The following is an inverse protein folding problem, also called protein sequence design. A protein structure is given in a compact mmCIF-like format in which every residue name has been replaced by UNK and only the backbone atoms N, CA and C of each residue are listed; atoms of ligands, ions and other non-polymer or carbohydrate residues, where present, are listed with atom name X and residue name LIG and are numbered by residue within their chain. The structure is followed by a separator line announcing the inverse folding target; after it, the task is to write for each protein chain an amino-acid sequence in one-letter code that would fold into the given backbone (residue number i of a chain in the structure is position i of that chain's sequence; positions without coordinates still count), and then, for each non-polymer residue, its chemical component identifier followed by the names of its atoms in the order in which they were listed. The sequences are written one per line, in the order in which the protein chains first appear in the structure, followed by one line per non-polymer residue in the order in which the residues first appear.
data_IF_067641736450
#
_entry.id   IF_067641736450
#
_cell.length_a   1.000
_cell.length_b   1.000
_cell.length_c   1.000
_cell.angle_alpha   90.00
_cell.angle_beta   90.00
_cell.angle_gamma   90.00
#
_symmetry.space_group_name_H-M   'P 1'
#
loop_
_entity.id
_entity.type
_entity.pdbx_description
1 polymer ?
#
# COMPACT_ATOMS: atom_id res chain seq x y z
N UNK A 1 5.35 -7.65 -20.01
CA UNK A 1 6.38 -7.29 -19.21
C UNK A 1 6.99 -6.08 -19.32
N UNK A 2 7.17 -4.87 -18.17
CA UNK A 2 8.85 -3.88 -18.56
C UNK A 2 9.66 -4.44 -18.00
N UNK A 3 10.38 -5.07 -18.38
CA UNK A 3 11.24 -5.78 -17.74
C UNK A 3 12.71 -4.27 -17.78
N UNK A 4 12.56 -4.03 -16.44
CA UNK A 4 13.72 -3.04 -16.14
C UNK A 4 14.94 -2.84 -16.27
N UNK A 5 15.38 -4.62 -15.81
CA UNK A 5 16.90 -4.92 -16.43
C UNK A 5 17.55 -4.48 -14.52
N UNK A 6 16.93 -3.99 -13.80
CA UNK A 6 17.14 -3.50 -12.61
C UNK A 6 18.10 -4.88 -11.52
N UNK A 7 19.25 -4.96 -11.18
CA UNK A 7 19.80 -5.55 -10.29
C UNK A 7 20.33 -4.75 -8.93
N UNK A 8 19.97 -5.59 -7.98
CA UNK A 8 20.48 -5.06 -6.31
C UNK A 8 20.41 -5.85 -5.44
N UNK A 9 22.10 -5.74 -5.50
CA UNK A 9 22.54 -6.88 -4.18
C UNK A 9 21.88 -6.84 -3.16
N UNK A 10 21.22 -7.71 -2.44
CA UNK A 10 20.89 -7.74 -1.31
C UNK A 10 22.04 -7.50 0.01
N UNK A 11 21.61 -6.51 1.18
CA UNK A 11 21.42 -5.77 2.10
C UNK A 11 21.95 -7.13 2.85
N UNK A 12 22.83 -6.49 3.98
CA UNK A 12 23.39 -7.90 5.00
C UNK A 12 22.60 -8.87 5.80
N UNK A 13 21.31 -7.83 6.26
CA UNK A 13 20.54 -8.45 6.69
C UNK A 13 18.90 -9.31 5.90
N UNK A 14 19.17 -9.46 4.43
CA UNK A 14 18.69 -9.67 3.68
C UNK A 14 17.11 -8.38 3.25
N UNK A 15 17.68 -7.01 3.20
CA UNK A 15 16.80 -6.28 3.18
C UNK A 15 17.18 -5.67 1.46
N UNK A 16 15.83 -5.92 0.90
CA UNK A 16 16.06 -4.84 -0.56
C UNK A 16 15.39 -3.93 -0.56
N UNK A 17 15.88 -2.98 -1.51
CA UNK A 17 15.61 -1.57 -1.44
C UNK A 17 14.38 -1.59 -3.11
N UNK A 18 13.41 -1.69 -2.73
CA UNK A 18 12.63 -0.75 -4.07
C UNK A 18 12.99 0.16 -4.82
N UNK A 19 13.17 0.60 -5.91
CA UNK A 19 13.71 2.22 -6.60
C UNK A 19 12.43 2.52 -6.51
N UNK A 20 12.52 3.92 -6.66
CA UNK A 20 11.48 4.78 -6.61
C UNK A 20 10.37 4.81 -7.95
N UNK A 21 11.36 4.59 -9.18
CA UNK A 21 10.25 3.98 -10.34
C UNK A 21 9.19 3.10 -10.03
N UNK A 22 9.97 2.17 -9.46
CA UNK A 22 9.12 0.93 -9.13
C UNK A 22 7.76 0.91 -8.23
N UNK A 23 8.44 1.64 -7.01
CA UNK A 23 7.26 2.18 -5.88
C UNK A 23 5.89 3.26 -6.81
N UNK A 24 6.30 4.51 -7.62
CA UNK A 24 5.47 5.11 -7.87
C UNK A 24 4.67 4.28 -9.62
N UNK A 25 5.07 3.26 -10.30
CA UNK A 25 4.70 2.04 -10.87
C UNK A 25 3.79 1.44 -10.19
N UNK A 26 4.14 1.15 -8.94
CA UNK A 26 2.85 0.24 -8.12
C UNK A 26 2.12 1.38 -7.07
N UNK A 27 1.84 2.34 -7.09
CA UNK A 27 1.23 3.26 -6.66
C UNK A 27 1.75 2.79 -4.67
N UNK A 28 2.92 2.56 -4.35
CA UNK A 28 3.37 2.27 -3.35
C UNK A 28 3.93 3.72 -2.19
N UNK A 29 3.13 4.01 -1.61
CA UNK A 29 3.75 5.38 -0.72
C UNK A 29 4.61 4.36 0.22
N UNK A 30 5.03 5.54 1.01
CA UNK A 30 5.90 5.00 2.32
C UNK A 30 4.70 4.50 3.52
N UNK A 31 5.42 3.52 3.86
CA UNK A 31 4.30 2.83 5.16
C UNK A 31 3.00 2.00 4.23
N UNK A 32 3.13 1.95 3.29
CA UNK A 32 2.06 0.95 1.94
C UNK A 32 2.21 -0.18 2.96
N UNK A 33 1.60 -1.22 3.45
CA UNK A 33 1.76 -2.81 3.72
C UNK A 33 1.61 -3.16 2.39
N UNK A 34 2.31 -4.07 2.06
CA UNK A 34 2.61 -4.90 1.26
C UNK A 34 2.30 -6.05 1.71
N UNK A 35 1.77 -7.13 1.06
CA UNK A 35 2.00 -8.80 0.50
C UNK A 35 2.82 -9.51 0.19
N UNK A 36 3.60 -9.96 0.60
CA UNK A 36 4.97 -10.43 -0.13
C UNK A 36 4.64 -12.52 0.18
N UNK A 37 5.11 -12.71 -1.37
CA UNK A 37 4.66 -14.70 -1.06
C UNK A 37 5.84 -15.17 -2.28
N UNK A 38 6.09 -16.05 -2.08
CA UNK A 38 7.14 -16.72 -2.95
C UNK A 38 6.59 -18.16 -3.55
N UNK A 39 6.24 -17.82 -4.95
CA UNK A 39 5.81 -18.48 -5.76
C UNK A 39 7.14 -19.10 -6.55
N UNK A 40 7.64 -20.41 -6.43
CA UNK A 40 8.88 -21.05 -7.74
C UNK A 40 10.33 -19.96 -6.95
N UNK A 41 10.52 -20.03 -7.99
CA UNK A 41 12.01 -19.21 -7.88
C UNK A 41 11.55 -17.32 -7.83
N UNK A 42 10.36 -16.92 -8.11
CA UNK A 42 9.85 -15.55 -7.86
C UNK A 42 9.26 -15.07 -6.75
N UNK A 43 9.75 -13.56 -6.14
CA UNK A 43 8.86 -13.02 -4.60
C UNK A 43 8.19 -12.13 -5.79
N UNK A 44 6.97 -11.84 -5.23
CA UNK A 44 5.89 -11.09 -5.86
C UNK A 44 5.45 -10.40 -4.46
N UNK A 45 5.66 -9.15 -4.51
CA UNK A 45 5.17 -7.97 -3.80
C UNK A 45 3.73 -7.47 -4.50
N UNK A 46 2.39 -7.82 -3.79
CA UNK A 46 1.52 -6.84 -3.99
C UNK A 46 0.83 -6.13 -2.84
N UNK A 47 0.22 -4.82 -3.08
CA UNK A 47 -0.56 -4.39 -2.33
C UNK A 47 -1.43 -4.66 -1.78
N UNK A 48 -1.51 -4.58 -0.60
CA UNK A 48 -2.76 -5.26 0.51
C UNK A 48 -3.89 -4.22 0.16
N UNK A 49 -5.10 -5.32 -0.63
CA UNK A 49 -6.44 -4.32 -1.17
C UNK A 49 -6.85 -3.58 0.31
N UNK A 50 -7.00 -4.35 1.54
CA UNK A 50 -7.71 -3.76 2.61
C UNK A 50 -7.12 -2.95 3.28
N UNK A 51 -6.11 -2.41 2.86
CA UNK A 51 -5.08 -1.67 3.87
C UNK A 51 -5.92 0.05 4.33
N UNK A 52 -6.18 0.49 5.06
CA UNK A 52 -6.47 2.20 5.06
C UNK A 52 -5.49 2.85 4.32
N UNK A 53 -5.95 3.91 3.78
CA UNK A 53 -5.57 4.99 3.11
C UNK A 53 -5.02 5.37 3.86
N UNK A 54 -4.99 6.10 5.17
CA UNK A 54 -5.29 7.21 6.03
C UNK A 54 -4.24 6.68 7.22
N UNK A 55 -4.47 5.43 8.04
CA UNK A 55 -3.92 5.22 9.16
C UNK A 55 -2.81 4.05 8.52
N UNK A 56 -2.89 3.26 7.43
CA UNK A 56 -2.34 2.35 6.76
C UNK A 56 -2.74 0.83 7.52
N UNK A 57 -3.37 0.87 8.31
CA UNK A 57 -4.29 0.04 9.35
C UNK A 57 -4.71 -1.49 7.79
N UNK A 58 -3.87 -2.80 8.32
CA UNK A 58 -4.84 -3.75 7.82
C UNK A 58 -5.68 -4.20 8.59
N UNK A 59 -7.29 -4.47 8.64
CA UNK A 59 -7.87 -5.11 9.16
C UNK A 59 -8.83 -5.43 8.54
N UNK A 60 -9.80 -6.34 8.99
CA UNK A 60 -11.02 -7.06 8.78
C UNK A 60 -12.64 -5.99 8.50
N UNK A 61 -11.84 -5.19 9.50
CA UNK A 61 -12.98 -4.13 9.50
C UNK A 61 -12.94 -2.64 8.60
N UNK A 62 -12.03 -3.12 8.35
CA UNK A 62 -11.93 -1.95 7.03
C UNK A 62 -13.01 -1.67 6.10
N UNK A 63 -13.38 -0.30 5.75
CA UNK A 63 -14.81 0.24 5.12
C UNK A 63 -14.54 0.75 3.70
N UNK A 64 -14.89 -0.31 2.56
CA UNK A 64 -14.68 -0.12 1.37
C UNK A 64 -15.36 0.77 0.93
N UNK A 65 -15.06 2.09 0.34
CA UNK A 65 -16.39 3.03 -0.40
C UNK A 65 -15.78 3.43 -1.47
N UNK A 66 -17.09 3.81 -2.48
CA UNK A 66 -16.53 4.41 -3.52
C UNK A 66 -16.47 3.25 -4.63
N UNK A 67 -16.92 1.73 -4.40
CA UNK A 67 -16.75 0.66 -4.99
C UNK A 67 -14.98 0.47 -5.25
N UNK A 68 -14.47 0.37 -4.10
CA UNK A 68 -13.22 -0.06 -3.87
C UNK A 68 -12.40 0.85 -4.37
N UNK A 69 -12.65 2.32 -4.16
CA UNK A 69 -11.70 3.61 -5.00
C UNK A 69 -11.11 3.99 -3.42
N UNK A 70 -12.13 3.81 -2.44
CA UNK A 70 -11.45 4.49 -1.03
C UNK A 70 -11.13 2.85 -0.01
N UNK A 71 -10.58 3.09 0.77
CA UNK A 71 -10.25 2.20 1.88
C UNK A 71 -9.76 2.59 3.13
N UNK A 72 -10.93 2.56 4.37
CA UNK A 72 -10.45 3.28 5.24
C UNK A 72 -10.73 2.52 6.52
N UNK A 73 -9.94 2.36 7.41
CA UNK A 73 -10.10 1.86 8.85
C UNK A 73 -11.63 2.74 9.59
N UNK A 74 -12.08 1.91 10.53
CA UNK A 74 -12.85 3.03 11.34
C UNK A 74 -12.90 4.34 11.78
N UNK A 75 -11.36 4.31 12.50
CA UNK A 75 -10.16 5.63 12.67
C UNK A 75 -10.37 6.65 11.43
N UNK A 76 -9.59 5.55 10.59
CA UNK A 76 -9.19 6.61 9.46
C UNK A 76 -10.50 7.35 8.54
N UNK A 77 -11.56 6.72 8.66
CA UNK A 77 -13.01 7.16 8.33
C UNK A 77 -13.80 8.11 9.30
N UNK A 78 -13.45 7.95 10.51
CA UNK A 78 -13.91 9.55 11.28
C UNK A 78 -13.32 10.85 11.37
N UNK A 79 -11.74 10.77 11.15
CA UNK A 79 -11.06 11.41 10.36
C UNK A 79 -10.87 12.56 9.39
N UNK A 80 -11.63 11.37 8.48
CA UNK A 80 -11.87 11.94 7.07
C UNK A 80 -13.68 12.54 6.87
N UNK A 81 -14.27 12.08 7.79
CA UNK A 81 -15.59 12.89 8.32
C UNK A 81 -15.31 13.80 8.77
N UNK A 82 -14.58 14.15 9.87
CA UNK A 82 -14.47 15.49 10.55
C UNK A 82 -13.62 16.69 9.66
N UNK A 83 -12.84 16.23 8.69
CA UNK A 83 -12.08 17.09 8.03
C UNK A 83 -12.91 17.18 7.14
N UNK A 84 -13.70 16.75 6.02
CA UNK A 84 -14.64 16.63 5.40
C UNK A 84 -15.40 18.03 5.50
N UNK A 85 -16.37 17.74 7.04
CA UNK A 85 -16.99 18.59 6.95
C UNK A 85 -17.16 19.99 7.50
N UNK A 86 -15.09 20.37 7.53
CA UNK A 86 -15.06 21.55 7.62
C UNK A 86 -14.78 22.60 6.46
N UNK A 87 -14.50 21.38 5.56
CA UNK A 87 -14.47 21.76 4.21
C UNK A 87 -15.41 22.48 3.64
N UNK A 88 -16.70 21.60 4.08
CA UNK A 88 -18.41 21.60 3.60
C UNK A 88 -19.03 22.50 3.81
N UNK A 89 -18.84 23.12 4.76
CA UNK A 89 -19.33 23.73 6.15
C UNK A 89 -19.11 25.15 5.38
#
# INVERSE_FOLDING_TARGET
MKNTGMQRKLGNIGRVVLPIEIRNLAGMALGTPVEISVEGNFIRIKRHPLACQITGEVSENNVVLANGKIVLSPNGAKYVLEQLKNYIA
#
